data_IF_379586753102
#
_entry.id   IF_379586753102
#
_cell.length_a   1.000
_cell.length_b   1.000
_cell.length_c   1.000
_cell.angle_alpha   90.00
_cell.angle_beta   90.00
_cell.angle_gamma   90.00
#
_symmetry.space_group_name_H-M   'P 1'
#
loop_
_entity.id
_entity.type
_entity.pdbx_description
1 polymer ?
#
# COMPACT_ATOMS: atom_id res chain seq x y z
N UNK A 1 12.07 10.46 0.89
CA UNK A 1 10.14 9.92 -0.23
C UNK A 1 10.13 9.00 1.10
N UNK A 2 8.84 8.94 1.56
CA UNK A 2 8.24 7.89 2.37
C UNK A 2 7.80 6.70 2.08
N UNK A 3 7.94 5.93 2.14
CA UNK A 3 7.13 4.60 2.27
C UNK A 3 6.00 4.10 3.27
N UNK A 4 4.72 4.72 2.61
CA UNK A 4 3.66 4.80 3.93
C UNK A 4 3.38 2.97 4.14
N UNK A 5 3.55 2.06 3.32
CA UNK A 5 3.84 0.89 3.80
C UNK A 5 4.59 -0.21 4.93
N UNK A 6 5.77 0.82 4.55
CA UNK A 6 6.92 0.61 6.03
C UNK A 6 6.61 0.64 6.93
N UNK A 7 5.91 2.30 6.91
CA UNK A 7 5.31 2.96 8.21
C UNK A 7 3.82 2.33 9.03
N UNK A 8 3.36 1.39 8.14
CA UNK A 8 2.23 0.69 8.65
C UNK A 8 2.69 -0.80 9.07
N UNK A 9 3.49 -1.40 8.50
CA UNK A 9 4.03 -2.42 8.91
C UNK A 9 4.89 -2.14 10.41
N UNK A 10 5.68 -1.17 10.51
CA UNK A 10 6.43 -0.98 11.95
C UNK A 10 5.05 -0.67 12.98
N UNK A 11 3.95 0.52 12.50
CA UNK A 11 2.87 0.51 13.50
C UNK A 11 2.34 -0.53 14.11
N UNK A 12 1.63 -1.86 13.02
CA UNK A 12 1.48 -2.79 13.30
C UNK A 12 2.06 -3.68 14.28
N UNK A 13 3.67 -4.07 14.13
CA UNK A 13 4.38 -4.48 14.78
C UNK A 13 4.65 -3.84 16.00
N UNK A 14 4.37 -2.94 16.13
CA UNK A 14 4.34 -2.17 17.86
C UNK A 14 2.87 -2.28 18.59
N UNK A 15 1.43 -2.16 17.72
CA UNK A 15 0.69 -2.49 18.36
C UNK A 15 0.50 -4.43 19.04
N UNK A 16 1.14 -5.07 17.76
CA UNK A 16 1.36 -6.59 18.49
C UNK A 16 2.56 -6.46 19.83
N UNK A 17 3.38 -5.77 19.95
CA UNK A 17 4.09 -5.62 20.79
C UNK A 17 3.18 -5.28 21.88
N UNK A 18 2.68 -4.36 22.05
CA UNK A 18 2.24 -3.43 23.38
C UNK A 18 0.77 -3.98 23.61
N UNK A 19 0.35 -4.87 22.63
CA UNK A 19 -1.02 -5.95 22.77
C UNK A 19 -2.24 -5.02 22.74
N UNK A 20 -1.89 -3.95 21.96
CA UNK A 20 -3.46 -3.01 21.10
C UNK A 20 -3.76 -3.40 20.37
N UNK A 21 -4.64 -3.49 19.87
CA UNK A 21 -5.47 -3.26 18.21
C UNK A 21 -4.70 -2.62 17.24
N UNK A 22 -5.03 -2.97 16.17
CA UNK A 22 -4.53 -2.22 15.03
C UNK A 22 -5.47 -1.47 14.50
N UNK A 23 -5.85 -0.13 14.79
CA UNK A 23 -6.64 1.09 14.14
C UNK A 23 -6.04 1.67 13.10
N UNK A 24 -7.43 1.90 12.12
CA UNK A 24 -6.73 2.61 11.40
C UNK A 24 -6.43 4.00 11.85
N UNK A 25 -5.45 5.08 11.68
CA UNK A 25 -4.61 5.73 11.89
C UNK A 25 -5.40 7.07 10.53
N UNK A 26 -5.76 6.76 9.58
CA UNK A 26 -6.47 7.89 8.67
C UNK A 26 -8.05 8.59 8.69
N UNK A 27 -8.50 8.86 7.46
CA UNK A 27 -9.99 9.13 8.20
C UNK A 27 -10.96 8.04 7.15
N UNK A 28 -11.95 8.50 7.55
CA UNK A 28 -13.18 7.42 7.73
C UNK A 28 -13.76 7.29 6.11
N UNK A 29 -13.14 8.25 5.13
CA UNK A 29 -13.19 8.79 3.56
C UNK A 29 -12.30 7.53 3.37
N UNK A 30 -10.80 8.32 3.37
CA UNK A 30 -10.15 7.23 3.15
C UNK A 30 -9.95 5.43 3.54
N UNK A 31 -10.80 4.85 4.58
CA UNK A 31 -11.61 3.95 4.63
C UNK A 31 -12.08 2.96 3.79
N UNK A 32 -13.38 4.14 3.49
CA UNK A 32 -14.35 3.38 2.64
C UNK A 32 -13.77 3.57 1.14
N UNK A 33 -13.27 4.26 0.87
CA UNK A 33 -12.92 5.18 -0.47
C UNK A 33 -11.93 3.82 -1.19
N UNK A 34 -12.23 3.68 -2.77
CA UNK A 34 -11.19 3.32 -3.81
C UNK A 34 -9.49 3.57 -3.67
N UNK A 35 -8.80 2.81 -3.88
CA UNK A 35 -7.05 3.43 -3.67
C UNK A 35 -6.30 2.04 -4.52
N UNK A 36 -5.71 2.89 -5.47
CA UNK A 36 -4.52 1.98 -6.22
C UNK A 36 -3.44 2.30 -5.20
N UNK A 37 -2.26 1.49 -5.82
CA UNK A 37 -0.64 1.31 -5.55
C UNK A 37 0.21 1.02 -6.44
N UNK A 38 1.62 1.32 -6.46
CA UNK A 38 2.01 0.84 -7.48
C UNK A 38 3.24 -0.18 -6.65
N UNK A 39 2.98 -1.08 -7.22
CA UNK A 39 4.39 -2.46 -6.54
C UNK A 39 5.93 -1.90 -7.23
N UNK A 40 6.84 -2.36 -6.07
CA UNK A 40 7.79 -1.44 -6.14
C UNK A 40 8.44 -2.13 -7.83
N UNK A 41 8.58 -3.55 -7.88
CA UNK A 41 9.04 -4.47 -8.84
C UNK A 41 8.36 -3.92 -10.39
N UNK A 42 7.15 -3.88 -10.24
CA UNK A 42 6.26 -3.22 -11.42
C UNK A 42 7.17 -1.95 -11.98
N UNK A 43 7.10 -0.76 -11.12
CA UNK A 43 7.64 0.18 -11.37
C UNK A 43 9.39 -0.11 -11.83
N UNK A 44 10.29 -0.92 -11.48
CA UNK A 44 11.63 -0.85 -12.26
C UNK A 44 10.82 -1.97 -13.34
N UNK A 45 10.00 -2.22 -13.58
CA UNK A 45 9.67 -3.31 -14.91
C UNK A 45 9.50 -2.53 -15.68
N UNK A 46 9.16 -1.03 -15.75
CA UNK A 46 8.52 -0.42 -16.51
C UNK A 46 9.17 1.01 -16.53
N UNK A 47 9.99 0.94 -16.05
CA UNK A 47 11.42 1.61 -15.73
C UNK A 47 12.39 1.24 -17.05
N UNK A 48 12.73 -0.34 -16.47
CA UNK A 48 13.30 -0.78 -17.67
C UNK A 48 12.78 -0.95 -19.22
N UNK A 49 11.28 -0.84 -19.14
CA UNK A 49 11.06 -1.05 -20.77
C UNK A 49 11.09 0.44 -20.96
N UNK A 50 10.67 1.70 -20.42
CA UNK A 50 10.70 3.09 -20.95
C UNK A 50 12.65 3.42 -21.07
N UNK A 51 13.18 2.50 -20.75
CA UNK A 51 14.77 2.29 -21.19
C UNK A 51 15.26 2.25 -22.25
N UNK A 52 14.52 1.13 -22.55
CA UNK A 52 14.92 -0.16 -23.80
C UNK A 52 13.75 0.35 -25.02
N UNK A 53 12.57 0.35 -24.53
CA UNK A 53 11.74 0.40 -25.93
C UNK A 53 11.57 1.82 -26.74
N UNK A 54 11.81 2.02 -27.54
CA UNK A 54 12.15 3.18 -29.52
C UNK A 54 10.40 3.78 -28.72
N UNK A 55 9.49 3.21 -28.62
CA UNK A 55 8.01 3.78 -28.21
C UNK A 55 8.05 4.42 -26.87
N UNK A 56 8.62 4.24 -25.45
CA UNK A 56 8.26 4.88 -24.37
C UNK A 56 9.37 5.79 -24.36
N UNK A 57 10.02 6.18 -25.82
CA UNK A 57 10.84 7.70 -25.59
C UNK A 57 10.21 9.22 -25.58
N UNK A 58 10.80 9.89 -24.50
CA UNK A 58 10.03 11.34 -24.46
C UNK A 58 9.13 11.11 -24.06
N UNK A 59 8.31 10.49 -23.53
CA UNK A 59 6.93 10.29 -23.09
C UNK A 59 6.76 10.63 -21.45
N UNK A 60 5.72 10.86 -20.77
CA UNK A 60 5.62 10.70 -19.34
C UNK A 60 4.02 9.70 -18.91
N UNK A 61 4.55 8.27 -18.01
CA UNK A 61 3.38 7.41 -17.62
C UNK A 61 3.51 7.29 -16.42
N UNK A 62 1.93 7.35 -15.92
CA UNK A 62 1.64 6.72 -15.03
C UNK A 62 2.07 5.42 -14.94
N UNK A 63 2.36 4.79 -13.57
CA UNK A 63 2.03 3.33 -13.59
C UNK A 63 1.51 2.92 -11.96
N UNK A 64 0.56 2.05 -12.30
CA UNK A 64 -0.03 1.58 -11.20
C UNK A 64 -0.62 -0.40 -11.30
N UNK A 65 -0.51 -0.63 -10.15
CA UNK A 65 -0.72 -2.86 -10.13
C UNK A 65 -2.47 -2.97 -11.25
N UNK A 66 -3.09 -2.34 -11.60
CA UNK A 66 -3.84 -2.01 -12.66
C UNK A 66 -5.15 -2.53 -11.73
N UNK A 67 -5.17 -2.64 -10.80
CA UNK A 67 -6.23 -2.91 -9.58
C UNK A 67 -6.89 -1.59 -8.92
N UNK A 68 -8.25 -1.99 -8.34
CA UNK A 68 -8.18 -1.12 -6.84
C UNK A 68 -8.50 -1.85 -5.26
N UNK A 69 -8.31 -1.08 -4.67
CA UNK A 69 -8.22 -1.97 -3.14
C UNK A 69 -9.05 -0.78 -2.49
N UNK A 70 -9.72 -1.09 -1.68
CA UNK A 70 -9.29 -0.16 -0.16
C UNK A 70 -9.00 -0.37 0.53
N UNK A 71 -8.84 0.47 1.96
CA UNK A 71 -7.91 0.23 3.25
C UNK A 71 -9.47 -0.86 3.94
N UNK A 72 -10.41 -0.52 4.28
CA UNK A 72 -10.92 -1.60 4.90
C UNK A 72 -10.20 -3.06 4.78
N UNK A 73 -10.24 -3.64 3.51
CA UNK A 73 -9.77 -4.89 3.24
C UNK A 73 -8.31 -4.99 3.44
N UNK A 74 -7.24 -4.28 3.18
CA UNK A 74 -5.98 -4.39 3.49
C UNK A 74 -5.76 -4.23 5.11
N UNK A 75 -6.15 -3.57 5.82
CA UNK A 75 -6.30 -4.04 7.12
C UNK A 75 -6.59 -5.06 7.81
N UNK A 76 -7.99 -5.29 7.08
CA UNK A 76 -8.33 -6.99 7.92
C UNK A 76 -6.98 -7.97 7.32
N UNK A 77 -6.52 -7.84 6.18
CA UNK A 77 -5.43 -8.92 6.02
C UNK A 77 -3.94 -8.29 7.05
N UNK A 78 -3.73 -7.21 6.71
CA UNK A 78 -2.61 -6.54 7.67
C UNK A 78 -3.22 -7.14 9.55
N UNK A 79 -3.79 -6.72 9.82
CA UNK A 79 -4.24 -7.59 11.20
C UNK A 79 -3.82 -9.27 10.90
N UNK A 80 -4.27 -10.02 10.04
CA UNK A 80 -4.30 -11.44 10.10
C UNK A 80 -3.10 -11.47 9.97
N UNK A 81 -1.57 -10.73 8.93
CA UNK A 81 -0.51 -11.41 8.89
C UNK A 81 0.22 -11.00 10.30
N UNK A 82 0.18 -9.88 11.24
CA UNK A 82 0.39 -9.65 11.99
C UNK A 82 0.02 -10.41 13.41
N UNK A 83 -0.92 -10.88 13.26
CA UNK A 83 -1.83 -11.48 14.18
C UNK A 83 -2.17 -10.48 15.02
N UNK A 84 -2.44 -9.54 14.89
CA UNK A 84 -3.08 -8.65 15.67
C UNK A 84 -4.65 -8.56 15.92
N UNK A 85 -5.41 -8.00 17.11
CA UNK A 85 -6.97 -7.40 17.15
C UNK A 85 -7.17 -6.47 16.07
N UNK A 86 -7.91 -6.48 15.08
CA UNK A 86 -8.43 -5.98 13.92
C UNK A 86 -9.36 -4.10 14.83
N UNK A 87 -8.63 -3.51 14.62
CA UNK A 87 -9.14 -1.85 15.73
C UNK A 87 -10.40 -1.42 14.39
N UNK A 88 -10.39 -1.54 13.46
CA UNK A 88 -11.12 -1.18 12.55
C UNK A 88 -10.45 0.61 12.40
N UNK A 89 -11.78 1.36 12.18
CA UNK A 89 -11.84 2.86 12.14
C UNK A 89 -12.79 3.74 12.98
#
# INVERSE_FOLDING_TARGET
>A
MMNIFVGLCVYASICKYEGQPLTFPGTKEAWNSFTDASDANLIAEHQIWAAVDPIAKNEAFNIINGDVFKWKHLWNISAEQFEVENGGF
#
